data_IF_732179911258
#
_entry.id   IF_732179911258
#
_cell.length_a   1.000
_cell.length_b   1.000
_cell.length_c   1.000
_cell.angle_alpha   90.00
_cell.angle_beta   90.00
_cell.angle_gamma   90.00
#
_symmetry.space_group_name_H-M   'P 1'
#
loop_
_entity.id
_entity.type
_entity.pdbx_description
1 polymer ?
#
# COMPACT_ATOMS: atom_id res chain seq x y z
N UNK A 1 50.77 -12.11 19.02
CA UNK A 1 49.37 -12.91 19.09
C UNK A 1 48.07 -11.81 19.99
N UNK A 2 48.73 -10.42 20.79
CA UNK A 2 47.97 -9.34 21.22
C UNK A 2 47.41 -8.38 19.94
N UNK A 3 47.67 -8.40 19.12
CA UNK A 3 47.52 -7.07 17.78
C UNK A 3 46.40 -7.65 17.01
N UNK A 4 46.29 -9.23 17.01
CA UNK A 4 45.11 -9.80 16.07
C UNK A 4 44.16 -10.13 16.79
N UNK A 5 43.77 -10.21 18.17
CA UNK A 5 42.65 -10.06 19.03
C UNK A 5 42.16 -8.76 19.11
N UNK A 6 43.23 -7.28 19.28
CA UNK A 6 42.47 -6.15 19.44
C UNK A 6 41.93 -5.97 17.98
N UNK A 7 42.51 -5.97 16.57
CA UNK A 7 41.38 -6.08 15.33
C UNK A 7 40.28 -6.48 15.35
N UNK A 8 40.71 -8.04 15.77
CA UNK A 8 39.45 -8.57 15.45
C UNK A 8 37.89 -7.74 16.49
N UNK A 9 38.43 -7.98 17.23
CA UNK A 9 37.40 -7.00 18.41
C UNK A 9 37.18 -5.75 18.10
N UNK A 10 37.84 -4.78 17.38
CA UNK A 10 37.06 -3.51 16.83
C UNK A 10 36.74 -3.50 15.58
N UNK A 11 36.61 -4.60 15.01
CA UNK A 11 35.90 -5.35 13.79
C UNK A 11 34.58 -5.51 14.11
N UNK A 12 34.09 -6.57 14.77
CA UNK A 12 33.65 -6.77 15.39
C UNK A 12 32.41 -6.12 16.14
N UNK A 13 33.06 -4.71 16.86
CA UNK A 13 32.12 -3.54 17.45
C UNK A 13 31.96 -3.06 16.18
N UNK A 14 32.48 -2.81 15.15
CA UNK A 14 32.05 -1.42 14.28
C UNK A 14 31.01 -2.56 13.41
N UNK A 15 31.03 -3.50 13.33
CA UNK A 15 30.05 -4.59 12.62
C UNK A 15 28.63 -4.52 13.59
N UNK A 16 29.09 -4.96 14.88
CA UNK A 16 27.77 -4.72 16.04
C UNK A 16 26.73 -3.64 15.87
N UNK A 17 27.71 -2.63 15.61
CA UNK A 17 27.46 -1.19 15.77
C UNK A 17 26.52 -0.32 14.48
N UNK A 18 27.37 -0.95 12.89
CA UNK A 18 26.49 -0.96 11.70
C UNK A 18 25.22 -1.65 11.96
N UNK A 19 25.10 -2.98 12.20
CA UNK A 19 24.14 -4.02 12.61
C UNK A 19 22.88 -3.12 13.43
N UNK A 20 23.46 -2.47 14.45
CA UNK A 20 22.45 -2.15 15.56
C UNK A 20 21.83 -0.59 15.43
N UNK A 21 23.44 0.34 14.76
CA UNK A 21 22.58 0.92 13.83
C UNK A 21 21.39 1.15 12.47
N UNK A 22 21.35 0.29 11.86
CA UNK A 22 20.51 0.10 11.18
C UNK A 22 19.38 -1.19 11.50
N UNK A 23 19.76 -1.59 12.27
CA UNK A 23 18.23 -2.16 13.31
C UNK A 23 17.45 -0.58 13.82
N UNK A 24 18.36 -0.23 14.55
CA UNK A 24 17.80 1.42 15.49
C UNK A 24 17.22 2.40 13.67
N UNK A 25 17.57 2.68 12.61
CA UNK A 25 17.11 3.42 11.76
C UNK A 25 15.86 2.68 11.12
N UNK A 26 15.81 0.86 10.89
CA UNK A 26 14.82 0.54 10.97
C UNK A 26 13.41 0.98 12.06
N UNK A 27 13.56 0.65 12.74
CA UNK A 27 12.64 0.77 14.27
C UNK A 27 12.48 2.11 13.93
N UNK A 28 12.59 3.28 13.71
CA UNK A 28 13.02 4.29 13.80
C UNK A 28 11.90 4.90 12.64
N UNK A 29 11.83 4.14 11.64
CA UNK A 29 11.06 4.41 10.29
C UNK A 29 9.89 3.90 10.68
N UNK A 30 9.58 2.36 10.91
CA UNK A 30 8.38 1.86 11.67
C UNK A 30 7.51 2.73 12.77
N UNK A 31 8.52 3.29 13.82
CA UNK A 31 7.38 4.19 14.74
C UNK A 31 7.04 5.58 13.98
N UNK A 32 7.60 6.12 12.91
CA UNK A 32 7.87 7.44 12.21
C UNK A 32 6.49 7.23 11.31
N UNK A 33 6.14 5.87 10.60
CA UNK A 33 5.21 5.70 9.91
C UNK A 33 3.81 5.14 10.67
N UNK A 34 4.05 4.39 11.54
CA UNK A 34 2.63 4.24 12.89
C UNK A 34 2.40 5.88 13.81
N UNK A 35 3.84 6.86 13.59
CA UNK A 35 3.24 8.01 14.39
C UNK A 35 2.25 8.98 13.69
N UNK A 36 3.12 8.81 12.18
CA UNK A 36 2.14 9.99 11.15
C UNK A 36 1.13 9.43 10.72
N UNK A 37 -0.01 8.85 11.31
CA UNK A 37 -1.06 8.58 10.66
C UNK A 37 -2.36 8.81 11.19
N UNK A 38 -2.50 9.91 10.54
CA UNK A 38 -3.70 10.66 10.55
C UNK A 38 -4.35 11.41 9.66
N UNK A 39 -5.41 10.87 9.10
CA UNK A 39 -6.20 11.97 8.14
C UNK A 39 -6.79 13.12 8.67
N UNK A 40 -6.47 14.14 7.69
CA UNK A 40 -6.89 15.83 8.42
C UNK A 40 -8.40 15.59 7.73
N UNK A 41 -9.20 15.49 8.37
CA UNK A 41 -10.74 15.50 7.89
C UNK A 41 -10.67 17.23 7.31
N UNK A 42 -11.26 17.18 6.65
CA UNK A 42 -11.41 18.50 5.86
C UNK A 42 -12.67 19.19 6.17
N UNK A 43 -13.53 18.75 6.80
CA UNK A 43 -14.32 19.31 7.54
C UNK A 43 -14.85 19.36 8.58
N UNK A 44 -14.05 18.84 9.47
CA UNK A 44 -13.44 18.66 10.89
C UNK A 44 -12.32 19.26 11.92
N UNK A 45 -11.22 19.10 10.48
CA UNK A 45 -9.98 19.06 10.93
C UNK A 45 -9.39 18.88 12.04
N UNK A 46 -10.48 17.49 12.32
CA UNK A 46 -10.27 16.12 13.23
C UNK A 46 -9.38 15.46 12.82
N UNK A 47 -7.87 14.83 13.45
CA UNK A 47 -7.43 13.28 13.39
C UNK A 47 -7.80 12.20 13.40
N UNK A 48 -8.43 11.20 12.34
CA UNK A 48 -9.01 10.56 12.13
C UNK A 48 -8.02 9.21 12.34
N UNK A 49 -8.23 8.20 12.63
CA UNK A 49 -7.23 7.26 12.69
C UNK A 49 -7.33 6.35 11.41
N UNK A 50 -6.10 6.34 10.98
CA UNK A 50 -6.62 5.47 9.37
C UNK A 50 -6.63 4.08 9.53
N UNK A 51 -7.63 3.79 8.48
CA UNK A 51 -7.84 2.15 8.54
C UNK A 51 -6.58 1.59 8.42
N UNK A 52 -6.61 0.36 9.34
CA UNK A 52 -5.23 -0.70 9.31
C UNK A 52 -5.67 -1.47 7.69
N UNK A 53 -4.29 -1.74 6.81
CA UNK A 53 -4.38 -2.41 5.59
C UNK A 53 -4.80 -4.50 6.15
N UNK A 54 -4.81 -4.09 7.43
CA UNK A 54 -5.66 -5.81 7.45
C UNK A 54 -7.02 -5.38 8.63
N UNK A 55 -7.30 -4.70 7.99
CA UNK A 55 -9.29 -4.60 7.78
C UNK A 55 -9.61 -5.18 6.75
N UNK A 56 -10.93 -5.68 7.01
CA UNK A 56 -11.90 -6.32 5.41
C UNK A 56 -12.23 -4.86 4.66
N UNK A 57 -11.44 -5.28 3.60
CA UNK A 57 -11.86 -4.44 2.41
C UNK A 57 -13.21 -4.11 2.69
N UNK A 58 -13.24 -2.40 1.90
CA UNK A 58 -14.80 -2.08 2.35
C UNK A 58 -14.87 -1.34 0.90
N UNK A 59 -13.60 -0.83 -0.37
CA UNK A 59 -13.77 -0.37 -1.11
C UNK A 59 -13.89 -1.95 -2.14
N UNK A 60 -14.05 -1.88 -3.31
CA UNK A 60 -12.92 -2.38 -4.49
C UNK A 60 -11.72 -2.27 -4.74
N UNK A 61 -11.77 -0.69 -5.13
CA UNK A 61 -10.88 0.23 -5.72
C UNK A 61 -10.16 1.06 -5.16
N UNK A 62 -8.54 0.83 -4.64
CA UNK A 62 -7.86 2.71 -3.89
C UNK A 62 -7.00 3.00 -4.65
N UNK A 63 -7.16 4.05 -5.11
CA UNK A 63 -6.05 4.56 -5.75
C UNK A 63 -5.38 5.58 -5.11
N UNK A 64 -4.02 5.75 -5.54
CA UNK A 64 -3.13 5.89 -4.62
C UNK A 64 -2.41 6.86 -5.72
N UNK A 65 -2.32 8.02 -5.64
CA UNK A 65 -1.76 9.22 -5.95
C UNK A 65 -0.75 10.24 -5.25
N UNK A 66 0.86 10.02 -5.39
CA UNK A 66 1.41 10.71 -5.17
C UNK A 66 1.67 11.99 -5.50
N UNK A 67 1.63 12.92 -4.80
CA UNK A 67 1.96 14.28 -5.51
C UNK A 67 2.72 15.46 -4.97
N UNK A 68 4.07 16.16 -5.81
CA UNK A 68 4.78 16.81 -4.81
C UNK A 68 4.92 18.09 -6.15
N UNK A 69 4.30 19.20 -5.63
CA UNK A 69 4.49 20.32 -6.63
C UNK A 69 3.87 20.42 -8.05
N UNK A 70 2.25 19.85 -7.65
CA UNK A 70 1.80 19.26 -9.22
C UNK A 70 0.53 20.71 -9.37
N UNK A 71 0.50 21.33 -8.72
CA UNK A 71 -1.10 22.39 -8.69
C UNK A 71 -1.49 22.84 -10.13
N UNK A 72 -0.53 23.06 -11.06
CA UNK A 72 -1.13 23.14 -12.34
C UNK A 72 -1.98 21.96 -13.01
N UNK A 73 -0.92 20.61 -13.02
CA UNK A 73 -1.27 19.57 -13.56
C UNK A 73 -2.07 18.50 -12.84
N UNK A 74 -2.47 18.65 -11.46
CA UNK A 74 -3.66 17.61 -10.97
C UNK A 74 -4.85 17.86 -10.98
N UNK A 75 -5.52 18.71 -11.17
CA UNK A 75 -6.81 19.09 -11.76
C UNK A 75 -7.35 18.57 -12.71
N UNK A 76 -6.65 18.78 -13.90
CA UNK A 76 -6.76 17.77 -15.15
C UNK A 76 -7.02 16.81 -15.05
N UNK A 77 -6.02 16.23 -14.31
CA UNK A 77 -5.59 14.61 -14.26
C UNK A 77 -6.88 13.68 -13.16
N UNK A 78 -7.09 14.89 -12.56
CA UNK A 78 -8.05 14.45 -10.88
C UNK A 78 -9.67 14.21 -11.32
N UNK A 79 -9.83 15.37 -12.76
CA UNK A 79 -11.31 15.30 -13.01
C UNK A 79 -11.38 14.19 -14.34
N UNK A 80 -10.09 14.10 -14.56
CA UNK A 80 -10.18 12.78 -16.37
C UNK A 80 -10.54 11.61 -15.08
N UNK A 81 -9.73 11.20 -14.23
CA UNK A 81 -9.77 10.58 -13.03
C UNK A 81 -11.19 10.12 -12.61
N UNK A 82 -11.62 11.23 -12.04
CA UNK A 82 -13.27 11.06 -11.48
C UNK A 82 -14.48 11.15 -12.37
N UNK A 83 -14.26 11.57 -13.51
CA UNK A 83 -15.11 11.39 -14.78
C UNK A 83 -14.97 10.11 -15.31
N UNK A 84 -14.06 9.10 -15.51
CA UNK A 84 -14.16 7.75 -15.84
C UNK A 84 -14.34 6.83 -14.69
N UNK A 85 -13.88 7.21 -13.13
CA UNK A 85 -14.71 6.26 -11.79
C UNK A 85 -15.78 6.61 -11.81
N UNK A 86 -16.70 7.36 -12.12
CA UNK A 86 -17.90 7.39 -12.09
C UNK A 86 -18.90 7.16 -13.06
N UNK A 87 -17.99 7.05 -14.18
CA UNK A 87 -18.75 6.41 -15.48
C UNK A 87 -18.59 4.91 -15.05
N UNK A 88 -17.63 4.39 -14.54
CA UNK A 88 -17.68 2.85 -14.38
C UNK A 88 -18.51 2.34 -13.22
N UNK A 89 -18.95 3.33 -12.15
CA UNK A 89 -19.63 3.19 -11.01
C UNK A 89 -20.82 3.23 -11.30
N UNK A 90 -21.41 3.66 -12.56
CA UNK A 90 -22.48 3.93 -13.00
C UNK A 90 -23.39 2.60 -13.98
N UNK A 91 -22.12 2.24 -14.24
CA UNK A 91 -22.30 1.30 -15.12
C UNK A 91 -22.26 -0.21 -14.39
N UNK A 92 -21.71 -0.88 -13.32
CA UNK A 92 -21.14 -1.64 -12.57
C UNK A 92 -21.87 -1.39 -10.76
N UNK A 93 -22.66 -1.86 -10.39
CA UNK A 93 -23.42 -1.25 -9.05
C UNK A 93 -22.17 -1.59 -7.44
N UNK A 94 -21.81 -2.38 -8.54
CA UNK A 94 -20.91 -3.38 -7.00
C UNK A 94 -19.57 -2.58 -7.42
N UNK A 95 -19.45 -1.77 -7.44
CA UNK A 95 -17.99 -1.03 -8.32
C UNK A 95 -17.69 -0.05 -7.24
N UNK A 96 -16.95 -0.40 -6.29
CA UNK A 96 -16.74 1.00 -5.19
C UNK A 96 -15.35 1.61 -5.16
N UNK A 97 -15.24 3.18 -5.18
CA UNK A 97 -13.39 3.23 -5.53
C UNK A 97 -13.34 4.48 -3.83
N UNK A 98 -12.36 4.88 -4.06
CA UNK A 98 -11.70 5.99 -3.21
C UNK A 98 -10.52 6.50 -4.03
N UNK A 99 -10.00 7.28 -3.63
CA UNK A 99 -8.96 8.10 -3.64
C UNK A 99 -7.91 9.09 -2.92
N UNK A 100 -7.07 8.38 -3.18
CA UNK A 100 -6.02 8.87 -1.80
C UNK A 100 -4.94 9.92 -2.61
N UNK A 101 -4.52 10.92 -2.28
CA UNK A 101 -3.97 11.99 -2.97
C UNK A 101 -2.74 11.71 -1.52
N UNK A 102 -1.39 11.94 -1.76
CA UNK A 102 -0.78 11.94 -0.32
C UNK A 102 0.51 12.74 -1.00
N UNK A 103 0.37 14.00 -0.55
CA UNK A 103 1.12 15.46 -0.75
C UNK A 103 2.32 14.98 0.24
N UNK A 104 3.46 15.23 -0.87
CA UNK A 104 5.02 14.44 -0.17
C UNK A 104 5.65 15.86 0.62
N UNK A 105 4.63 16.70 1.05
CA UNK A 105 5.33 18.05 1.32
C UNK A 105 5.56 19.54 0.42
N UNK A 106 4.47 18.94 -0.62
CA UNK A 106 4.45 20.63 -1.58
C UNK A 106 4.60 21.83 -0.71
N UNK A 107 5.29 22.80 -1.37
CA UNK A 107 5.50 24.17 -1.02
C UNK A 107 4.55 25.15 -1.80
N UNK A 108 3.34 24.31 -2.85
CA UNK A 108 2.62 24.86 -3.85
C UNK A 108 0.82 24.90 -3.14
N UNK A 109 -0.01 25.04 -4.34
CA UNK A 109 -1.00 24.95 -3.88
C UNK A 109 -1.85 23.84 -4.12
N UNK A 110 -0.49 22.65 -4.37
CA UNK A 110 -0.92 21.01 -4.49
C UNK A 110 -2.33 20.71 -3.49
N UNK A 111 -1.62 20.57 -1.82
CA UNK A 111 -2.97 19.84 -0.91
C UNK A 111 -4.04 21.07 -1.30
N UNK A 112 -4.00 22.10 -1.59
CA UNK A 112 -5.52 23.21 -1.59
C UNK A 112 -6.41 22.54 -2.47
N UNK A 113 -5.64 22.33 -3.57
CA UNK A 113 -6.41 21.31 -4.58
C UNK A 113 -7.23 20.22 -4.24
N UNK A 114 -6.28 19.48 -3.83
CA UNK A 114 -6.84 17.85 -3.10
C UNK A 114 -7.76 18.01 -2.32
N UNK A 115 -7.96 19.09 -1.28
CA UNK A 115 -9.09 19.72 -0.27
C UNK A 115 -10.07 19.79 -1.19
N UNK A 116 -10.20 20.54 -2.06
CA UNK A 116 -11.23 21.02 -2.65
C UNK A 116 -12.27 19.82 -3.54
N UNK A 117 -11.35 18.97 -4.03
CA UNK A 117 -12.15 17.78 -4.27
C UNK A 117 -12.58 17.53 -3.11
N UNK A 118 -12.17 16.77 -2.19
CA UNK A 118 -12.79 16.59 -1.14
C UNK A 118 -14.16 16.58 -0.63
N UNK A 119 -14.21 18.51 -0.87
CA UNK A 119 -15.47 19.32 -0.91
C UNK A 119 -16.11 19.26 -1.55
N UNK A 120 -15.98 18.67 -2.93
CA UNK A 120 -16.81 18.16 -3.72
C UNK A 120 -17.17 16.92 -4.18
N UNK A 121 -16.59 15.76 -3.39
CA UNK A 121 -16.53 14.50 -3.60
C UNK A 121 -16.90 13.86 -2.42
N UNK A 122 -16.80 14.71 -1.08
CA UNK A 122 -17.02 13.87 0.16
C UNK A 122 -15.61 12.95 0.45
N UNK A 123 -15.64 12.69 1.86
CA UNK A 123 -14.10 12.55 2.37
C UNK A 123 -14.23 10.83 2.19
N UNK A 124 -15.53 10.36 1.79
CA UNK A 124 -15.68 8.55 1.35
C UNK A 124 -14.81 7.90 0.31
N UNK A 125 -15.34 9.36 -0.82
CA UNK A 125 -14.15 8.73 -2.18
C UNK A 125 -13.13 9.49 -2.39
N UNK A 126 -12.86 11.09 -1.57
CA UNK A 126 -11.39 11.36 -1.47
C UNK A 126 -11.14 11.91 -0.38
N UNK A 127 -9.47 11.25 -0.53
CA UNK A 127 -8.68 11.24 1.26
C UNK A 127 -7.19 12.47 0.51
N UNK A 128 -7.03 13.45 1.71
CA UNK A 128 -6.16 13.78 1.24
C UNK A 128 -4.88 13.22 2.13
N UNK A 129 -3.60 13.04 2.28
CA UNK A 129 -2.55 12.46 3.21
C UNK A 129 -1.73 13.39 2.69
N UNK A 130 -1.26 14.42 3.80
CA UNK A 130 0.03 15.17 3.75
C UNK A 130 1.40 14.43 4.39
N UNK A 131 1.83 14.73 4.67
CA UNK A 131 3.71 14.29 4.62
C UNK A 131 4.75 15.29 4.94
N UNK A 132 5.62 14.95 5.27
CA UNK A 132 7.01 15.51 4.74
C UNK A 132 7.43 14.96 3.87
N UNK A 133 7.94 16.21 3.19
CA UNK A 133 9.27 15.17 1.46
C UNK A 133 10.01 14.67 2.34
N UNK A 134 9.30 12.88 1.62
CA UNK A 134 10.44 11.72 1.98
C UNK A 134 10.66 10.85 0.72
N UNK A 135 10.19 11.70 -0.11
CA UNK A 135 10.47 10.97 -1.66
C UNK A 135 9.33 10.54 -2.38
N UNK A 136 8.87 9.94 -3.55
CA UNK A 136 8.04 9.28 -4.12
C UNK A 136 7.59 7.90 -3.04
N UNK A 137 8.25 6.79 -3.29
CA UNK A 137 7.97 5.94 -2.50
C UNK A 137 7.85 5.73 -1.17
N UNK A 138 8.02 6.73 -0.25
CA UNK A 138 7.52 6.77 1.06
C UNK A 138 6.00 7.46 1.14
N UNK A 139 5.88 8.68 -0.18
CA UNK A 139 4.23 9.16 -0.36
C UNK A 139 3.00 7.55 -0.74
N UNK A 140 4.10 6.96 -1.66
CA UNK A 140 2.98 5.40 -2.16
C UNK A 140 2.99 4.66 -1.27
N UNK A 141 4.10 4.11 -0.08
CA UNK A 141 3.99 3.29 1.28
C UNK A 141 3.19 3.91 1.89
N UNK A 142 2.72 5.35 2.32
CA UNK A 142 1.59 5.81 3.02
C UNK A 142 0.76 5.64 2.69
N UNK A 143 0.19 5.78 1.41
CA UNK A 143 -1.63 5.76 0.69
C UNK A 143 -1.34 4.21 0.73
N UNK A 144 -0.55 3.42 0.61
CA UNK A 144 -0.87 1.55 0.32
C UNK A 144 -1.17 1.07 1.83
N UNK A 145 -0.70 1.99 3.38
CA UNK A 145 -0.99 1.58 4.31
C UNK A 145 -2.11 2.24 4.81
N UNK A 146 -3.01 3.09 3.83
CA UNK A 146 -4.32 4.03 4.50
C UNK A 146 -5.26 3.45 3.83
N UNK A 147 -5.17 2.27 2.68
CA UNK A 147 -6.32 2.18 2.00
C UNK A 147 -7.43 1.40 2.28
N UNK A 148 -8.66 1.34 1.48
CA UNK A 148 -9.41 0.43 2.20
C UNK A 148 -9.87 -0.59 0.79
N UNK A 149 -9.31 -0.50 -0.13
CA UNK A 149 -10.06 -1.62 -0.96
C UNK A 149 -8.95 -2.89 -1.28
N UNK A 150 -9.79 -3.55 -2.31
CA UNK A 150 -9.20 -4.50 -2.50
C UNK A 150 -8.22 -4.80 -3.22
N UNK A 151 -7.95 -3.93 -4.12
CA UNK A 151 -7.35 -3.45 -5.26
C UNK A 151 -6.52 -2.35 -5.21
N UNK A 152 -5.14 -2.09 -4.92
CA UNK A 152 -4.74 -0.98 -4.44
C UNK A 152 -4.27 -0.78 -6.07
N UNK A 153 -3.99 0.69 -6.45
CA UNK A 153 -3.52 0.75 -7.73
C UNK A 153 -3.23 2.33 -6.93
N UNK A 154 -1.47 2.44 -7.82
CA UNK A 154 -0.88 3.46 -7.93
C UNK A 154 -0.82 4.22 -9.45
N UNK A 155 -1.40 5.50 -9.19
CA UNK A 155 -1.36 6.50 -10.62
C UNK A 155 -0.36 7.17 -10.57
N UNK A 156 0.65 8.27 -11.01
CA UNK A 156 1.30 9.23 -11.18
C UNK A 156 0.31 10.27 -11.69
N UNK A 157 0.46 11.63 -10.62
CA UNK A 157 -0.27 12.67 -11.22
C UNK A 157 -0.09 13.74 -12.68
N UNK A 158 1.57 12.69 -13.24
CA UNK A 158 1.32 13.65 -14.51
C UNK A 158 0.13 13.17 -16.02
N UNK A 159 -0.15 11.85 -15.55
CA UNK A 159 -1.33 11.16 -16.47
C UNK A 159 -0.64 10.22 -17.08
N UNK A 160 0.67 10.22 -16.67
CA UNK A 160 1.51 8.66 -17.64
C UNK A 160 0.49 7.62 -17.81
N UNK A 161 -0.08 7.13 -16.63
CA UNK A 161 -1.31 6.17 -16.49
C UNK A 161 -2.49 6.26 -16.73
N UNK A 162 -2.80 5.65 -17.87
CA UNK A 162 -4.58 6.25 -18.38
C UNK A 162 -5.49 5.53 -17.51
N UNK A 163 -6.24 5.92 -17.00
CA UNK A 163 -7.54 4.86 -16.60
C UNK A 163 -7.75 3.86 -17.47
N UNK A 164 -8.14 4.00 -18.69
CA UNK A 164 -8.90 3.11 -19.06
C UNK A 164 -8.10 1.86 -19.61
N UNK A 165 -6.78 2.05 -19.63
CA UNK A 165 -5.61 0.56 -19.47
C UNK A 165 -6.06 0.01 -17.96
N UNK A 166 -6.41 0.66 -17.00
CA UNK A 166 -6.89 -0.05 -15.71
C UNK A 166 -7.74 -1.68 -15.83
N UNK A 167 -8.59 -1.27 -17.13
CA UNK A 167 -9.46 -2.69 -17.09
C UNK A 167 -8.78 -3.78 -17.59
N UNK A 168 -7.65 -3.95 -18.75
CA UNK A 168 -6.86 -4.68 -19.29
C UNK A 168 -6.19 -5.08 -18.03
N UNK A 169 -5.05 -4.24 -17.23
CA UNK A 169 -4.58 -4.67 -16.18
C UNK A 169 -5.34 -5.11 -15.01
N UNK A 170 -6.29 -4.77 -14.82
CA UNK A 170 -7.19 -5.99 -13.77
C UNK A 170 -7.69 -7.24 -14.70
N UNK A 171 -8.12 -7.12 -15.92
CA UNK A 171 -8.54 -8.39 -16.34
C UNK A 171 -7.10 -9.82 -16.54
N UNK A 172 -5.62 -9.55 -16.19
CA UNK A 172 -4.77 -9.77 -16.47
C UNK A 172 -3.94 -10.10 -15.17
N UNK A 173 -4.45 -9.12 -13.80
CA UNK A 173 -4.05 -9.45 -12.40
C UNK A 173 -5.20 -10.74 -11.96
N UNK A 174 -6.54 -10.46 -12.17
CA UNK A 174 -7.17 -11.68 -11.98
C UNK A 174 -7.21 -12.96 -12.82
N UNK A 175 -6.65 -13.40 -13.92
CA UNK A 175 -6.38 -14.40 -14.61
C UNK A 175 -4.77 -14.55 -14.04
N UNK A 176 -4.08 -14.04 -13.16
CA UNK A 176 -2.78 -14.22 -12.70
C UNK A 176 -3.05 -14.72 -11.52
N UNK A 177 -4.35 -14.36 -10.65
CA UNK A 177 -4.55 -14.78 -9.56
C UNK A 177 -5.43 -15.97 -9.48
N UNK A 178 -5.93 -16.23 -9.96
CA UNK A 178 -7.00 -17.34 -10.78
C UNK A 178 -6.01 -18.73 -11.03
N UNK A 179 -4.64 -18.23 -11.80
CA UNK A 179 -3.76 -19.27 -11.99
C UNK A 179 -3.37 -19.66 -11.15
N UNK A 180 -2.57 -18.55 -10.33
CA UNK A 180 -2.16 -18.93 -8.87
C UNK A 180 -2.73 -19.76 -8.07
N UNK A 181 -3.95 -19.52 -7.72
CA UNK A 181 -5.04 -20.29 -7.38
C UNK A 181 -4.86 -21.76 -7.58
N UNK A 182 -5.45 -22.19 -8.88
CA UNK A 182 -5.22 -23.66 -9.55
C UNK A 182 -3.86 -24.18 -9.08
N UNK A 183 -2.82 -23.27 -9.08
CA UNK A 183 -1.46 -23.85 -8.78
C UNK A 183 -1.04 -24.29 -7.37
N UNK A 184 -2.07 -23.52 -6.33
CA UNK A 184 -1.92 -23.72 -5.08
C UNK A 184 -3.21 -24.51 -4.51
N UNK A 185 -3.54 -25.01 -5.86
CA UNK A 185 -4.74 -26.60 -5.26
C UNK A 185 -4.24 -27.69 -4.75
N UNK A 186 -3.97 -27.33 -3.08
CA UNK A 186 -3.96 -29.05 -2.89
C UNK A 186 -4.20 -28.87 -1.52
N UNK A 187 -4.03 -27.60 -0.12
CA UNK A 187 -4.32 -27.38 1.00
C UNK A 187 -5.07 -26.76 1.20
N UNK A 188 -6.31 -27.00 2.03
CA UNK A 188 -7.12 -26.26 2.93
C UNK A 188 -5.99 -25.30 3.99
N UNK A 189 -6.10 -24.02 4.18
CA UNK A 189 -5.99 -23.53 5.06
C UNK A 189 -7.12 -22.97 6.26
N UNK A 190 -7.29 -23.50 6.89
CA UNK A 190 -8.46 -22.77 8.30
C UNK A 190 -7.39 -22.22 9.08
N UNK A 191 -7.96 -21.26 9.55
CA UNK A 191 -7.76 -20.09 10.35
C UNK A 191 -7.83 -20.68 11.79
N UNK A 192 -6.00 -20.35 12.35
CA UNK A 192 -5.62 -21.08 13.63
C UNK A 192 -3.71 -20.27 13.27
N UNK A 193 -3.45 -19.77 14.49
CA UNK A 193 -2.06 -19.28 14.39
C UNK A 193 -0.96 -19.83 14.42
N UNK A 194 0.13 -19.77 13.34
CA UNK A 194 1.82 -19.98 13.23
C UNK A 194 1.84 -21.52 12.98
N UNK A 195 3.08 -21.75 12.73
CA UNK A 195 4.06 -22.52 12.79
C UNK A 195 4.22 -23.62 11.34
N UNK A 196 5.40 -23.23 10.99
CA UNK A 196 5.62 -24.21 9.96
C UNK A 196 5.71 -25.48 10.53
N UNK A 197 5.41 -26.30 9.28
CA UNK A 197 5.33 -28.00 9.54
C UNK A 197 5.20 -28.65 8.00
N UNK A 198 6.02 -29.44 8.33
CA UNK A 198 6.48 -30.23 6.64
C UNK A 198 5.58 -31.45 6.88
N UNK A 199 6.20 -32.38 5.67
CA UNK A 199 4.64 -32.98 4.80
C UNK A 199 4.72 -34.20 5.02
N UNK A 200 4.25 -34.19 6.69
CA UNK A 200 3.85 -35.75 6.86
C UNK A 200 2.50 -35.54 7.81
N UNK A 201 1.39 -35.65 7.15
CA UNK A 201 0.14 -36.23 7.12
C UNK A 201 -1.44 -36.11 6.62
N UNK A 202 -2.04 -36.58 5.69
CA UNK A 202 -2.85 -36.71 5.41
C UNK A 202 -4.40 -36.95 6.14
N UNK A 203 -5.14 -36.32 6.54
CA UNK A 203 -6.63 -37.10 6.17
C UNK A 203 -7.81 -36.42 6.39
N UNK A 204 -8.75 -36.33 5.82
CA UNK A 204 -10.21 -36.46 6.05
C UNK A 204 -10.65 -34.92 6.03
N UNK A 205 -11.57 -34.93 4.83
CA UNK A 205 -13.08 -33.98 4.60
C UNK A 205 -12.76 -32.17 4.74
N UNK A 206 -13.49 -31.87 4.32
CA UNK A 206 -14.37 -31.83 2.96
C UNK A 206 -15.50 -30.62 2.46
N UNK A 207 -15.70 -29.90 1.39
CA UNK A 207 -16.71 -28.98 0.71
C UNK A 207 -16.68 -27.70 1.77
N UNK A 208 -16.50 -26.51 0.74
CA UNK A 208 -16.94 -25.24 1.66
C UNK A 208 -16.20 -24.41 0.82
N UNK A 209 -17.03 -23.18 0.46
CA UNK A 209 -16.63 -21.80 -0.61
C UNK A 209 -15.52 -21.32 0.08
N UNK A 210 -14.53 -21.03 -1.52
CA UNK A 210 -13.41 -20.27 -1.04
C UNK A 210 -14.08 -18.39 -1.08
N UNK A 211 -13.84 -17.61 -0.11
CA UNK A 211 -13.62 -16.71 0.71
C UNK A 211 -12.28 -16.34 0.12
N UNK A 212 -11.76 -15.32 -0.41
CA UNK A 212 -10.10 -14.81 -0.74
C UNK A 212 -10.28 -13.67 0.15
N UNK A 213 -9.25 -13.76 1.31
CA UNK A 213 -8.91 -12.62 2.70
C UNK A 213 -7.29 -12.40 2.37
N UNK A 214 -7.59 -10.81 2.49
CA UNK A 214 -6.31 -9.91 2.30
C UNK A 214 -5.05 -10.72 2.39
N UNK A 215 -4.75 -11.59 3.21
CA UNK A 215 -3.42 -12.14 4.12
C UNK A 215 -3.10 -12.98 3.33
N UNK A 216 -3.26 -13.87 1.92
CA UNK A 216 -2.60 -14.19 0.82
C UNK A 216 -1.96 -13.73 -0.03
N UNK A 217 -2.38 -12.35 -0.07
CA UNK A 217 -1.09 -11.66 -1.24
C UNK A 217 0.27 -10.78 -0.30
N UNK A 218 -0.36 -10.82 0.66
CA UNK A 218 0.73 -9.64 1.44
C UNK A 218 2.02 -10.24 1.96
N UNK A 219 1.75 -11.74 2.47
CA UNK A 219 3.05 -12.37 2.51
C UNK A 219 3.97 -13.23 1.30
N UNK A 220 3.51 -12.96 0.17
CA UNK A 220 4.93 -13.13 -0.69
C UNK A 220 5.45 -11.92 -1.60
N UNK A 221 4.97 -10.62 -1.65
CA UNK A 221 5.61 -9.63 -1.77
C UNK A 221 7.20 -9.42 -1.23
N UNK A 222 7.06 -9.98 -0.12
CA UNK A 222 8.20 -9.69 1.24
C UNK A 222 9.25 -11.08 0.45
N UNK A 223 9.19 -12.24 -0.46
CA UNK A 223 9.91 -12.92 -0.93
C UNK A 223 10.81 -12.34 -2.58
N UNK A 224 11.02 -11.13 -2.88
CA UNK A 224 11.87 -10.54 -3.54
C UNK A 224 13.17 -10.43 -3.13
N UNK A 225 13.88 -11.68 -2.48
CA UNK A 225 14.79 -11.37 -2.36
C UNK A 225 16.02 -10.21 -3.40
N UNK A 226 16.49 -9.20 -2.51
CA UNK A 226 17.39 -8.59 -3.18
C UNK A 226 18.89 -9.20 -3.30
N UNK A 227 19.38 -9.17 -4.43
CA UNK A 227 20.75 -9.76 -4.58
C UNK A 227 21.75 -8.91 -3.86
N UNK A 228 22.74 -9.61 -2.89
CA UNK A 228 23.74 -9.28 -1.70
C UNK A 228 24.89 -7.98 -2.97
N UNK A 229 25.12 -7.26 -2.15
CA UNK A 229 25.66 -5.97 -2.77
C UNK A 229 27.34 -6.54 -2.80
N UNK A 230 27.60 -6.56 -4.60
CA UNK A 230 29.14 -6.61 -4.49
C UNK A 230 30.29 -5.62 -4.30
#
# INVERSE_FOLDING_TARGET
>A
MTVGIMVGLTLSVVWLSSYAFEWLSQLDDARRLATEGYLEDCNSLAKVPLPSMFEPATKYLSIIIPAFNEEDRLPNFLDETMSYLRKRAARERSFTYEIILVDDGSRDGTSAVGFSYVKKYSIDVFRVIRQRNRGKGAAVRKGMQCARGELLLMVDADGATKLPDFEKLESQAFDLMSRRSALSGGGSITSAGSYWRSEEDQAVAGAGAVSYTHLDVYNQTLAIECPPPC
#
